data_IF_186591753641
#
_entry.id   IF_186591753641
#
_cell.length_a   1.000
_cell.length_b   1.000
_cell.length_c   1.000
_cell.angle_alpha   90.00
_cell.angle_beta   90.00
_cell.angle_gamma   90.00
#
_symmetry.space_group_name_H-M   'P 1'
#
loop_
_entity.id
_entity.type
_entity.pdbx_description
1 polymer ?
#
# COMPACT_ATOMS: atom_id res chain seq x y z
N UNK A 1 -11.66 -13.12 -1.00
CA UNK A 1 -10.34 -12.60 -0.77
C UNK A 1 -9.96 -11.51 -1.26
N UNK A 2 -9.15 -10.73 -0.82
CA UNK A 2 -9.08 -9.18 -1.27
C UNK A 2 -9.06 -9.06 -3.16
N UNK A 3 -8.13 -9.75 -3.25
CA UNK A 3 -7.47 -9.91 -4.79
C UNK A 3 -8.26 -11.04 -5.63
N UNK A 4 -9.49 -11.61 -5.47
CA UNK A 4 -10.18 -12.53 -6.14
C UNK A 4 -11.84 -12.05 -6.22
N UNK A 5 -12.04 -10.73 -5.69
CA UNK A 5 -13.56 -10.25 -6.17
C UNK A 5 -13.39 -9.83 -8.02
N UNK A 6 -14.61 -9.23 -8.22
CA UNK A 6 -14.63 -8.72 -9.55
C UNK A 6 -14.13 -7.55 -9.38
N UNK A 7 -14.25 -6.41 -8.04
CA UNK A 7 -13.59 -5.16 -8.42
C UNK A 7 -12.55 -5.41 -7.48
N UNK A 8 -11.03 -4.45 -8.02
CA UNK A 8 -10.18 -4.25 -6.97
C UNK A 8 -10.40 -3.01 -6.41
N UNK A 9 -9.76 -3.02 -4.87
CA UNK A 9 -9.71 -1.73 -4.30
C UNK A 9 -8.32 -1.04 -4.80
N UNK A 10 -8.45 0.44 -5.30
CA UNK A 10 -8.19 1.29 -5.51
C UNK A 10 -6.34 1.36 -5.41
N UNK A 11 -6.55 0.78 -3.73
CA UNK A 11 -5.14 0.82 -3.15
C UNK A 11 -4.97 0.04 -1.88
N UNK A 12 -3.71 -0.40 -1.21
CA UNK A 12 -3.76 -1.35 -0.06
C UNK A 12 -2.91 -0.66 0.64
N UNK A 13 -3.00 0.22 1.80
CA UNK A 13 -2.40 0.11 3.17
C UNK A 13 -2.04 -1.15 4.05
N UNK A 14 -0.91 -1.65 3.82
CA UNK A 14 -0.49 -2.64 4.65
C UNK A 14 0.60 -2.29 6.14
N UNK A 15 0.16 -2.85 6.81
CA UNK A 15 0.85 -2.61 8.43
C UNK A 15 2.44 -2.80 8.19
N UNK A 16 3.05 -3.18 7.53
CA UNK A 16 4.64 -3.12 7.08
C UNK A 16 5.23 -3.88 6.02
N UNK A 17 5.94 -3.29 5.82
CA UNK A 17 7.05 -3.82 4.33
C UNK A 17 7.50 -5.01 3.87
N UNK A 18 7.34 -5.98 5.20
CA UNK A 18 7.48 -6.96 4.78
C UNK A 18 6.38 -8.13 4.26
N UNK A 19 5.19 -7.48 4.90
CA UNK A 19 4.06 -7.87 4.62
C UNK A 19 3.31 -7.26 3.55
N UNK A 20 3.66 -6.05 2.72
CA UNK A 20 3.48 -5.66 1.32
C UNK A 20 4.24 -6.23 0.57
N UNK A 21 5.69 -6.31 0.70
CA UNK A 21 6.53 -7.20 -0.12
C UNK A 21 5.32 -8.53 -0.51
N UNK A 22 5.23 -9.55 0.48
CA UNK A 22 3.81 -10.33 0.12
C UNK A 22 2.73 -10.10 -0.72
N UNK A 23 1.90 -8.82 -0.64
CA UNK A 23 0.98 -8.50 -1.25
C UNK A 23 1.34 -8.23 -2.62
N UNK A 24 2.39 -7.49 -2.84
CA UNK A 24 3.00 -6.92 -4.07
C UNK A 24 3.64 -8.46 -4.91
N UNK A 25 3.97 -9.59 -4.42
CA UNK A 25 4.38 -10.73 -4.89
C UNK A 25 2.83 -11.52 -5.32
N UNK A 26 1.58 -11.29 -4.58
CA UNK A 26 0.14 -11.84 -4.97
C UNK A 26 -0.17 -10.93 -6.40
N UNK A 27 -0.23 -9.87 -6.22
CA UNK A 27 -0.20 -8.63 -7.49
C UNK A 27 0.53 -9.53 -8.73
N UNK A 28 1.18 -9.96 -8.27
CA UNK A 28 1.79 -10.32 -9.66
C UNK A 28 1.86 -11.39 -10.10
N UNK A 29 1.80 -12.14 -9.09
CA UNK A 29 1.60 -13.95 -8.95
C UNK A 29 -0.28 -13.88 -10.33
N UNK A 30 -0.76 -12.60 -9.74
CA UNK A 30 -2.17 -12.51 -11.23
C UNK A 30 -2.41 -11.47 -11.97
N UNK A 31 -1.16 -11.27 -12.30
CA UNK A 31 -0.88 -10.25 -13.43
C UNK A 31 -1.59 -8.66 -13.04
N UNK A 32 -1.58 -8.46 -11.72
CA UNK A 32 -2.42 -6.97 -11.57
C UNK A 32 -1.01 -6.31 -11.33
N UNK A 33 -0.65 -4.86 -12.50
CA UNK A 33 -0.70 -4.22 -12.63
C UNK A 33 0.04 -3.19 -11.16
N UNK A 34 1.16 -3.21 -10.26
CA UNK A 34 1.63 -2.14 -9.22
C UNK A 34 2.34 -0.87 -10.27
N UNK A 35 2.07 0.38 -9.57
CA UNK A 35 0.58 1.03 -9.23
C UNK A 35 -0.37 0.97 -10.28
N UNK A 36 -0.38 0.34 -11.94
CA UNK A 36 -0.83 0.70 -12.57
C UNK A 36 -2.49 0.33 -12.15
N UNK A 37 -3.20 -1.02 -11.55
CA UNK A 37 -4.26 -1.08 -11.40
C UNK A 37 -4.25 -0.94 -9.61
N UNK A 38 -3.75 -1.34 -9.15
CA UNK A 38 -3.95 -0.85 -7.17
C UNK A 38 -2.35 0.24 -7.18
N UNK A 39 -2.70 0.82 -6.43
CA UNK A 39 -1.06 1.28 -4.98
C UNK A 39 -1.21 0.22 -3.65
N UNK A 40 0.36 0.25 -3.79
CA UNK A 40 0.69 -0.64 -2.44
C UNK A 40 1.74 0.59 -1.67
N UNK A 41 0.83 0.92 -0.66
CA UNK A 41 1.95 1.50 0.67
C UNK A 41 2.21 0.83 1.75
N UNK A 42 3.25 0.64 2.24
CA UNK A 42 3.94 -0.15 3.54
C UNK A 42 4.13 0.66 4.54
N UNK A 43 5.02 0.33 5.75
CA UNK A 43 5.19 0.47 7.21
C UNK A 43 6.44 0.19 7.21
N UNK A 44 7.32 1.35 7.95
CA UNK A 44 8.25 1.27 8.69
C UNK A 44 9.84 1.63 7.53
N UNK A 45 9.73 1.52 6.31
CA UNK A 45 10.83 1.86 5.62
C UNK A 45 12.00 0.95 5.69
N UNK A 46 12.06 -0.10 5.88
CA UNK A 46 13.19 -1.72 5.59
C UNK A 46 14.02 -1.08 4.44
N UNK A 47 15.64 -1.48 4.88
CA UNK A 47 16.18 -0.74 4.12
C UNK A 47 15.96 -1.50 2.53
N UNK A 48 15.43 -3.04 2.39
CA UNK A 48 15.14 -3.95 1.48
C UNK A 48 13.89 -3.12 0.45
N UNK A 49 13.02 -2.29 1.21
CA UNK A 49 11.74 -1.63 0.67
C UNK A 49 11.77 -0.47 -0.71
N UNK A 50 13.38 -0.66 -0.59
CA UNK A 50 13.44 0.69 -1.80
C UNK A 50 13.99 -0.82 -3.16
N UNK A 51 14.47 -1.70 -2.74
CA UNK A 51 14.71 -2.87 -3.80
C UNK A 51 13.79 -3.65 -4.29
N UNK A 52 12.22 -3.22 -4.14
CA UNK A 52 11.34 -4.15 -4.24
C UNK A 52 10.97 -3.68 -6.09
N UNK A 53 10.18 -4.80 -6.63
CA UNK A 53 9.65 -4.18 -7.83
C UNK A 53 8.12 -4.36 -7.68
N UNK A 54 7.59 -2.88 -8.29
CA UNK A 54 8.45 -1.55 -8.18
C UNK A 54 8.99 -1.37 -6.40
N UNK A 55 9.41 -0.42 -6.39
CA UNK A 55 10.35 0.55 -5.06
C UNK A 55 8.85 0.68 -4.30
N UNK A 56 8.86 0.06 -2.78
CA UNK A 56 8.06 0.60 -2.43
C UNK A 56 7.64 2.04 -1.45
N UNK A 57 6.66 2.19 -1.66
CA UNK A 57 6.36 3.63 -1.25
C UNK A 57 5.83 3.26 0.27
N UNK A 58 6.04 4.16 1.15
CA UNK A 58 6.49 3.47 2.45
C UNK A 58 6.26 4.44 3.73
N UNK A 59 6.01 4.40 4.92
CA UNK A 59 6.03 5.59 6.23
C UNK A 59 7.18 5.15 6.40
N UNK A 60 7.89 5.80 7.08
CA UNK A 60 9.47 5.66 7.54
C UNK A 60 8.97 6.11 9.15
N UNK A 61 9.35 5.09 10.03
CA UNK A 61 9.31 5.98 11.21
C UNK A 61 10.86 6.12 11.80
N UNK A 62 10.77 7.08 13.08
CA UNK A 62 11.50 7.72 13.64
C UNK A 62 12.16 6.82 14.64
N UNK A 63 12.65 5.17 14.80
CA UNK A 63 13.22 4.52 15.49
C UNK A 63 14.68 5.01 16.12
N UNK A 64 15.26 5.40 15.70
CA UNK A 64 16.43 5.88 16.47
C UNK A 64 15.95 6.96 17.48
N UNK A 65 15.30 8.07 17.10
CA UNK A 65 14.72 8.67 18.29
C UNK A 65 13.96 8.14 19.17
N UNK A 66 12.95 6.56 18.38
CA UNK A 66 11.81 6.42 19.82
C UNK A 66 13.16 5.93 21.05
N UNK A 67 14.05 5.09 20.35
CA UNK A 67 14.95 4.37 21.33
C UNK A 67 15.70 5.49 22.17
N UNK A 68 16.41 6.52 21.91
CA UNK A 68 16.92 7.30 22.57
C UNK A 68 16.20 8.03 23.47
N UNK A 69 14.91 8.56 22.92
CA UNK A 69 13.71 8.99 24.15
C UNK A 69 13.72 8.23 24.63
N UNK A 70 13.27 6.83 24.86
CA UNK A 70 12.90 5.62 25.97
C UNK A 70 14.02 5.28 26.74
N UNK A 71 15.29 5.58 26.13
CA UNK A 71 16.63 5.63 27.17
C UNK A 71 16.70 6.38 28.19
N UNK A 72 16.35 7.87 27.52
CA UNK A 72 16.99 9.35 28.40
C UNK A 72 14.99 8.97 29.19
N UNK A 73 14.40 8.61 28.84
CA UNK A 73 13.20 8.61 30.04
C UNK A 73 13.11 7.63 31.20
N UNK A 74 13.75 6.55 30.48
CA UNK A 74 13.88 5.33 31.92
C UNK A 74 15.40 5.43 32.47
N UNK A 75 15.94 6.92 32.11
CA UNK A 75 16.81 7.08 33.04
C UNK A 75 17.18 8.39 33.79
N UNK A 76 15.87 8.93 33.93
CA UNK A 76 15.43 9.88 34.08
C UNK A 76 14.84 9.96 35.57
N UNK A 77 15.47 10.84 36.62
CA UNK A 77 14.79 10.63 38.13
C UNK A 77 13.59 10.75 38.06
N UNK A 78 12.57 9.84 38.91
CA UNK A 78 11.44 9.88 39.21
C UNK A 78 10.51 9.10 37.64
N UNK A 79 10.85 8.79 37.04
CA UNK A 79 10.57 8.30 36.14
C UNK A 79 9.36 7.27 35.98
N UNK A 80 9.78 6.49 37.30
CA UNK A 80 8.58 5.13 37.68
C UNK A 80 6.97 5.39 38.23
N UNK A 81 6.92 6.99 38.19
CA UNK A 81 5.52 7.49 39.08
C UNK A 81 4.85 8.63 37.68
N UNK A 82 5.50 8.71 36.77
CA UNK A 82 4.60 9.16 35.40
C UNK A 82 4.51 8.51 33.83
N UNK A 83 3.33 8.21 34.03
CA UNK A 83 2.80 7.46 32.53
C UNK A 83 3.34 8.76 31.95
N UNK A 84 4.05 8.68 30.29
CA UNK A 84 4.08 9.73 29.53
C UNK A 84 4.54 8.97 28.35
N UNK A 85 3.13 9.39 27.03
CA UNK A 85 2.65 9.23 25.87
C UNK A 85 4.21 10.21 25.26
N UNK A 86 4.70 9.84 24.26
CA UNK A 86 5.79 11.06 23.50
C UNK A 86 5.15 10.25 21.60
N UNK A 87 4.60 11.24 20.88
CA UNK A 87 4.94 11.24 19.51
C UNK A 87 5.33 11.75 18.93
N UNK A 88 6.01 10.42 18.24
CA UNK A 88 6.94 10.97 17.26
C UNK A 88 7.01 11.24 16.03
N UNK A 89 7.11 12.13 14.97
CA UNK A 89 6.58 12.58 13.38
C UNK A 89 6.95 11.12 12.85
N UNK A 90 5.94 10.79 11.59
CA UNK A 90 6.74 9.71 10.85
C UNK A 90 6.78 10.38 9.53
N UNK A 91 7.97 9.87 8.80
CA UNK A 91 7.94 10.37 7.19
C UNK A 91 7.55 9.53 6.03
N UNK A 92 6.20 10.16 5.12
CA UNK A 92 6.04 9.32 4.09
C UNK A 92 7.63 9.48 2.79
N UNK A 93 7.69 8.14 2.91
CA UNK A 93 8.52 7.97 1.60
C UNK A 93 7.77 7.82 0.25
N UNK A 94 7.54 8.75 -0.91
CA UNK A 94 7.39 8.50 -1.97
C UNK A 94 7.83 7.41 -2.60
N UNK A 95 7.77 6.25 -3.11
CA UNK A 95 8.47 5.84 -4.15
C UNK A 95 7.81 4.92 -5.71
N UNK A 96 7.27 4.32 -6.33
CA UNK A 96 6.85 3.30 -7.44
C UNK A 96 5.94 2.79 -7.17
N UNK A 97 5.86 2.29 -6.05
CA UNK A 97 4.56 1.43 -6.17
C UNK A 97 3.18 2.10 -5.46
N UNK A 98 3.12 3.12 -5.68
CA UNK A 98 1.78 3.72 -5.68
C UNK A 98 1.87 4.95 -6.82
N UNK A 99 0.61 5.59 -7.27
CA UNK A 99 0.23 6.71 -8.00
C UNK A 99 -0.96 7.53 -8.00
N UNK A 100 -0.74 8.62 -7.87
CA UNK A 100 -2.21 9.00 -8.31
C UNK A 100 -2.83 8.67 -9.08
N UNK A 101 -4.45 8.55 -9.53
CA UNK A 101 -5.02 8.20 -10.15
C UNK A 101 -5.49 9.36 -10.91
N UNK A 102 -5.36 9.49 -11.88
CA UNK A 102 -6.03 10.28 -12.78
C UNK A 102 -7.92 10.19 -12.62
N UNK A 103 -8.73 11.35 -13.28
CA UNK A 103 -9.89 10.93 -13.73
C UNK A 103 -10.24 10.45 -14.81
N UNK A 104 -9.17 10.86 -15.43
CA UNK A 104 -9.34 9.76 -16.82
C UNK A 104 -8.93 8.90 -17.13
N UNK A 105 -8.37 8.08 -16.32
CA UNK A 105 -7.64 6.70 -16.17
C UNK A 105 -8.59 5.68 -15.68
N UNK A 106 -9.19 6.61 -14.40
CA UNK A 106 -10.87 5.84 -14.18
C UNK A 106 -12.13 5.52 -14.48
N UNK A 107 -12.25 6.84 -15.41
CA UNK A 107 -13.12 7.03 -16.95
C UNK A 107 -12.92 6.07 -18.34
N UNK A 108 -11.58 5.80 -18.02
CA UNK A 108 -11.35 4.88 -19.41
C UNK A 108 -11.34 3.45 -19.09
N UNK A 109 -10.78 2.71 -17.73
CA UNK A 109 -11.01 1.60 -17.58
C UNK A 109 -12.38 1.21 -17.16
N UNK A 110 -13.09 1.96 -16.44
CA UNK A 110 -14.98 1.93 -16.03
C UNK A 110 -15.57 1.93 -17.89
N UNK A 111 -15.34 2.61 -19.00
CA UNK A 111 -15.62 2.62 -20.53
C UNK A 111 -15.19 1.23 -20.64
N UNK A 112 -13.83 1.17 -20.83
CA UNK A 112 -13.31 -0.54 -21.25
C UNK A 112 -14.39 -1.73 -20.52
N UNK A 113 -14.63 -1.53 -19.44
CA UNK A 113 -15.41 -2.61 -18.50
C UNK A 113 -16.88 -2.75 -19.05
N UNK A 114 -17.35 -1.09 -19.22
CA UNK A 114 -18.37 -1.84 -19.89
C UNK A 114 -18.76 -2.38 -21.37
N UNK A 115 -17.73 -1.85 -22.03
CA UNK A 115 -17.18 -2.24 -23.22
C UNK A 115 -17.28 -3.69 -23.50
N UNK A 116 -16.85 -4.29 -22.33
CA UNK A 116 -16.32 -5.56 -22.40
C UNK A 116 -17.74 -6.20 -21.78
N UNK A 117 -18.65 -6.17 -21.14
CA UNK A 117 -19.91 -6.48 -20.28
C UNK A 117 -20.89 -6.50 -21.59
N UNK A 118 -21.12 -5.08 -22.46
CA UNK A 118 -22.07 -5.39 -23.62
C UNK A 118 -21.24 -6.12 -24.45
N UNK A 119 -20.25 -6.90 -25.07
CA UNK A 119 -19.83 -7.57 -25.82
C UNK A 119 -19.99 -9.17 -25.11
N UNK A 120 -19.84 -9.15 -24.00
CA UNK A 120 -20.25 -10.63 -23.64
C UNK A 120 -21.51 -10.76 -23.96
N UNK A 121 -23.05 -9.70 -23.53
CA UNK A 121 -24.16 -9.94 -23.77
C UNK A 121 -24.94 -9.89 -25.18
N UNK A 122 -23.88 -9.29 -26.28
CA UNK A 122 -23.83 -9.42 -27.43
C UNK A 122 -23.81 -10.95 -27.86
N UNK A 123 -22.43 -11.77 -27.38
CA UNK A 123 -22.41 -13.35 -27.88
C UNK A 123 -23.09 -13.71 -26.93
N UNK A 124 -24.05 -13.65 -26.26
CA UNK A 124 -24.83 -14.71 -25.22
C UNK A 124 -26.24 -14.11 -26.51
N UNK A 125 -27.14 -13.33 -26.45
CA UNK A 125 -28.28 -13.18 -27.67
C UNK A 125 -27.67 -13.37 -29.26
N UNK A 126 -26.56 -13.72 -29.63
CA UNK A 126 -26.50 -14.02 -30.55
C UNK A 126 -25.98 -15.84 -30.73
N UNK A 127 -26.47 -16.53 -30.10
CA UNK A 127 -26.60 -18.21 -29.35
C UNK A 127 -27.86 -18.54 -29.70
N UNK A 128 -28.86 -17.71 -28.96
CA UNK A 128 -29.73 -17.95 -29.01
C UNK A 128 -30.36 -17.67 -30.85
#
# INVERSE_FOLDING_TARGET
>A
MLLSGAVLPDAILVANDQMALGVMRACAEKGIAVPGQISIVGFDDTADSAWFSPPLTTIRQAFREAGERSVEWLLAPGSAEKFRQIQLPVTLITRHSSARRTSRQADREDLAQQLRNLALLAEQLARE
#
